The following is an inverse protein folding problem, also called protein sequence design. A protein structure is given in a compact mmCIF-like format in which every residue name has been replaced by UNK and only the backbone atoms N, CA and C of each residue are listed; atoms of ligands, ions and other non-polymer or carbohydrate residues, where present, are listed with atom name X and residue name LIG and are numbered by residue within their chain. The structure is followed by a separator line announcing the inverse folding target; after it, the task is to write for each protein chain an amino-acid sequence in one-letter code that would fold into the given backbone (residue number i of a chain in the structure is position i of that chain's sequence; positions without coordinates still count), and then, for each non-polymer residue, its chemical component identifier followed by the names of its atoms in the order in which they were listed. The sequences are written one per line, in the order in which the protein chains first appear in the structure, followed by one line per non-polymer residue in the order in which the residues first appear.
data_IF_651658287271
#
_entry.id   IF_651658287271
#
_cell.length_a   1.000
_cell.length_b   1.000
_cell.length_c   1.000
_cell.angle_alpha   90.00
_cell.angle_beta   90.00
_cell.angle_gamma   90.00
#
_symmetry.space_group_name_H-M   'P 1'
#
loop_
_entity.id
_entity.type
_entity.pdbx_description
1 polymer ?
#
# COMPACT_ATOMS: atom_id res chain seq x y z
N UNK A 1 -7.54 -2.36 23.24
CA UNK A 1 -5.96 -3.71 22.64
C UNK A 1 -7.03 -4.58 21.28
N UNK A 2 -8.19 -5.28 21.88
CA UNK A 2 -8.83 -6.27 20.86
C UNK A 2 -9.71 -5.72 19.54
N UNK A 3 -9.52 -4.10 19.42
CA UNK A 3 -10.51 -4.01 18.67
C UNK A 3 -9.91 -4.10 17.30
N UNK A 4 -8.49 -4.11 17.04
CA UNK A 4 -7.21 -4.05 15.83
C UNK A 4 -7.90 -5.74 15.03
N UNK A 5 -7.79 -6.62 15.94
CA UNK A 5 -8.05 -7.92 15.82
C UNK A 5 -9.14 -8.67 15.23
N UNK A 6 -10.33 -7.58 16.40
CA UNK A 6 -11.38 -8.26 15.40
C UNK A 6 -11.83 -7.35 13.97
N UNK A 7 -11.16 -6.50 13.55
CA UNK A 7 -11.21 -6.16 12.56
C UNK A 7 -10.30 -6.82 11.39
N UNK A 8 -9.11 -7.39 11.64
CA UNK A 8 -8.05 -8.13 10.93
C UNK A 8 -9.50 -9.61 10.73
N UNK A 9 -9.73 -10.05 11.66
CA UNK A 9 -10.75 -11.32 11.53
C UNK A 9 -11.74 -11.18 10.97
N UNK A 10 -12.39 -9.53 10.77
CA UNK A 10 -13.35 -9.94 9.96
C UNK A 10 -13.04 -9.41 8.17
N UNK A 11 -12.26 -9.10 8.52
CA UNK A 11 -11.48 -9.03 6.75
C UNK A 11 -11.31 -10.21 6.78
N UNK A 12 -10.46 -10.90 6.76
CA UNK A 12 -9.95 -12.48 6.74
C UNK A 12 -11.19 -13.32 6.73
N UNK A 13 -12.82 -13.14 7.30
CA UNK A 13 -13.73 -14.20 7.51
C UNK A 13 -14.31 -13.65 6.19
N UNK A 14 -14.56 -12.28 5.59
CA UNK A 14 -15.00 -11.83 4.24
C UNK A 14 -14.27 -12.32 3.47
N UNK A 15 -13.23 -12.04 3.44
CA UNK A 15 -12.07 -12.73 2.10
C UNK A 15 -12.43 -14.06 2.15
N UNK A 16 -12.15 -15.13 2.98
CA UNK A 16 -12.54 -16.54 3.05
C UNK A 16 -14.06 -16.62 2.21
N UNK A 17 -15.09 -15.75 2.88
CA UNK A 17 -16.18 -15.99 2.10
C UNK A 17 -16.72 -15.31 0.93
N UNK A 18 -16.20 -14.75 0.50
CA UNK A 18 -16.02 -14.15 -1.13
C UNK A 18 -15.04 -15.14 -1.73
N UNK A 19 -14.34 -15.43 -1.61
CA UNK A 19 -13.00 -15.95 -1.92
C UNK A 19 -14.13 -17.56 -2.44
N UNK A 20 -14.61 -18.36 -1.29
CA UNK A 20 -15.99 -19.54 -2.10
C UNK A 20 -16.76 -19.43 -2.68
N UNK A 21 -17.28 -17.96 -2.68
CA UNK A 21 -18.46 -17.65 -3.56
C UNK A 21 -17.57 -17.43 -4.76
N UNK A 22 -16.74 -17.93 -5.15
CA UNK A 22 -15.86 -17.13 -6.58
C UNK A 22 -15.32 -15.68 -6.67
N UNK A 23 -15.57 -14.63 -5.66
CA UNK A 23 -15.74 -13.70 -5.90
C UNK A 23 -14.52 -12.73 -5.00
N UNK A 24 -13.43 -11.83 -5.61
CA UNK A 24 -12.77 -11.59 -5.13
C UNK A 24 -13.30 -10.72 -3.89
N UNK A 25 -12.21 -10.23 -3.18
CA UNK A 25 -12.38 -9.52 -1.52
C UNK A 25 -10.70 -8.78 -1.32
N UNK A 26 -10.90 -7.67 -0.36
CA UNK A 26 -9.96 -7.32 0.14
C UNK A 26 -9.01 -8.19 1.51
N UNK A 27 -7.99 -8.61 1.32
CA UNK A 27 -6.72 -9.63 2.66
C UNK A 27 -6.45 -8.85 3.60
N UNK A 28 -6.74 -9.03 4.73
CA UNK A 28 -5.48 -8.22 6.18
C UNK A 28 -4.23 -8.56 5.67
N UNK A 29 -3.09 -7.86 5.51
CA UNK A 29 -1.81 -7.84 5.54
C UNK A 29 -1.19 -8.41 7.02
N UNK A 30 -1.21 -10.33 7.21
CA UNK A 30 -0.91 -10.94 8.39
C UNK A 30 -0.75 -12.63 8.00
N UNK A 31 0.22 -12.81 9.02
CA UNK A 31 0.12 -14.36 9.25
C UNK A 31 -0.98 -14.85 8.60
N UNK A 32 -1.18 -16.23 7.82
CA UNK A 32 -2.67 -16.85 7.44
C UNK A 32 -2.55 -18.17 8.45
N UNK A 33 -1.86 -18.31 8.98
CA UNK A 33 -1.82 -20.16 9.83
C UNK A 33 -0.93 -19.63 11.13
N UNK A 34 -1.89 -19.97 12.16
CA UNK A 34 -1.14 -19.23 13.31
C UNK A 34 -1.21 -20.44 14.09
N UNK A 35 -0.26 -20.96 14.95
CA UNK A 35 0.39 -22.20 15.72
C UNK A 35 -0.18 -21.41 17.50
N UNK A 36 -1.02 -21.97 18.09
CA UNK A 36 -0.99 -22.30 19.86
C UNK A 36 0.47 -22.70 20.28
N UNK A 37 1.31 -22.21 21.23
CA UNK A 37 2.67 -22.59 21.68
C UNK A 37 2.23 -23.38 22.63
N UNK A 38 1.04 -23.66 23.41
CA UNK A 38 0.70 -24.32 24.26
C UNK A 38 0.24 -25.70 24.09
N UNK A 39 -0.81 -25.89 22.89
CA UNK A 39 -1.26 -26.99 22.67
C UNK A 39 -0.94 -27.74 21.03
N UNK A 40 -0.24 -26.38 20.36
CA UNK A 40 0.66 -27.00 19.01
C UNK A 40 -0.38 -27.30 18.01
N UNK A 41 -1.39 -26.43 18.49
CA UNK A 41 -2.53 -26.85 17.38
C UNK A 41 -2.36 -25.48 16.46
N UNK A 42 -2.84 -25.90 15.61
CA UNK A 42 -2.56 -24.63 13.83
C UNK A 42 -4.23 -24.00 14.36
N UNK A 43 -4.34 -22.88 13.40
CA UNK A 43 -5.48 -22.05 13.14
C UNK A 43 -5.50 -21.35 12.14
N UNK A 44 -6.06 -21.12 10.96
CA UNK A 44 -6.34 -20.02 10.44
C UNK A 44 -6.79 -19.16 10.63
N UNK A 45 -6.10 -17.75 10.82
CA UNK A 45 -6.41 -16.14 11.10
C UNK A 45 -7.19 -15.65 11.42
N UNK A 46 -8.52 -16.16 10.68
CA UNK A 46 -10.17 -15.62 10.32
C UNK A 46 -10.53 -16.67 12.06
N UNK A 47 -10.03 -17.82 11.99
CA UNK A 47 -10.57 -18.63 12.95
C UNK A 47 -10.10 -18.80 14.40
N UNK A 48 -8.78 -18.21 14.75
CA UNK A 48 -7.54 -18.76 15.66
C UNK A 48 -8.48 -17.70 16.99
N UNK A 49 -8.64 -18.33 18.11
CA UNK A 49 -8.63 -17.56 19.27
C UNK A 49 -8.37 -16.10 19.78
N UNK A 50 -8.98 -15.10 19.44
CA UNK A 50 -8.53 -13.66 19.71
C UNK A 50 -7.56 -13.84 21.01
N UNK A 51 -8.34 -14.46 21.94
CA UNK A 51 -7.00 -14.52 22.91
C UNK A 51 -5.45 -15.01 22.61
N UNK A 52 -5.31 -15.44 21.80
CA UNK A 52 -4.21 -16.02 21.20
C UNK A 52 -3.50 -14.65 20.57
N UNK A 53 -3.87 -14.78 19.71
CA UNK A 53 -3.89 -13.73 18.48
C UNK A 53 -3.23 -11.90 19.49
N UNK A 54 -3.89 -12.15 20.52
CA UNK A 54 -3.78 -10.66 21.68
C UNK A 54 -2.96 -10.93 22.44
N UNK A 55 -1.89 -11.95 22.86
CA UNK A 55 -0.92 -12.28 23.59
C UNK A 55 0.32 -13.30 23.38
N UNK A 56 -0.14 -13.82 22.34
CA UNK A 56 0.91 -14.66 21.61
C UNK A 56 1.85 -13.87 20.65
N UNK A 57 2.90 -13.55 20.75
CA UNK A 57 4.18 -12.82 19.95
C UNK A 57 4.07 -13.79 18.22
N UNK A 58 4.49 -14.70 18.83
CA UNK A 58 4.53 -15.95 17.44
C UNK A 58 3.39 -15.76 16.19
N UNK A 59 2.25 -15.22 16.15
CA UNK A 59 1.52 -15.03 15.69
C UNK A 59 1.51 -13.75 14.62
N UNK A 60 2.75 -12.98 15.35
CA UNK A 60 2.98 -12.09 14.88
C UNK A 60 4.50 -11.60 14.22
N UNK A 61 5.44 -13.23 14.42
CA UNK A 61 6.64 -12.99 13.91
C UNK A 61 6.51 -13.50 12.72
N UNK A 62 7.60 -13.11 11.60
CA UNK A 62 7.92 -12.98 10.31
C UNK A 62 9.07 -14.60 10.30
N UNK A 63 8.56 -15.89 10.46
CA UNK A 63 9.86 -16.84 10.06
C UNK A 63 10.21 -16.73 8.64
N UNK A 64 11.34 -17.89 8.61
CA UNK A 64 11.99 -18.15 7.32
C UNK A 64 11.16 -19.06 6.38
N UNK A 65 10.49 -18.93 4.86
CA UNK A 65 9.63 -19.70 4.13
C UNK A 65 7.80 -19.41 4.22
N UNK A 66 7.70 -18.13 5.39
CA UNK A 66 6.39 -18.20 5.16
C UNK A 66 6.04 -17.17 4.47
N UNK A 67 5.26 -17.39 3.10
CA UNK A 67 4.93 -16.30 1.80
C UNK A 67 4.42 -14.92 2.38
N UNK A 68 3.47 -14.92 3.56
CA UNK A 68 2.46 -14.29 3.77
C UNK A 68 3.10 -12.78 3.99
N UNK A 69 4.54 -12.64 4.38
CA UNK A 69 5.11 -11.33 4.49
C UNK A 69 6.22 -10.85 3.36
N UNK A 70 6.14 -11.75 2.22
CA UNK A 70 6.66 -11.14 1.38
C UNK A 70 7.60 -11.18 1.45
N UNK A 71 8.93 -11.12 2.68
CA UNK A 71 10.56 -10.90 2.63
C UNK A 71 11.35 -12.25 2.28
N UNK A 72 12.04 -12.08 1.33
CA UNK A 72 12.97 -13.40 1.04
C UNK A 72 13.85 -13.59 1.70
N UNK A 73 14.69 -14.64 2.53
CA UNK A 73 15.66 -14.79 2.99
C UNK A 73 15.73 -14.36 4.28
N UNK A 74 14.53 -14.16 4.81
CA UNK A 74 14.83 -13.73 6.23
C UNK A 74 15.11 -13.86 7.43
N UNK A 75 16.27 -13.83 8.14
CA UNK A 75 16.21 -14.91 9.75
C UNK A 75 15.57 -14.59 10.40
N UNK A 76 15.70 -15.97 11.08
CA UNK A 76 14.80 -16.19 12.01
C UNK A 76 14.72 -15.35 12.86
N UNK A 77 13.44 -15.25 13.99
CA UNK A 77 13.09 -14.14 15.42
C UNK A 77 13.77 -12.53 14.61
N UNK A 78 13.64 -12.50 13.98
CA UNK A 78 14.65 -10.91 13.39
C UNK A 78 13.26 -9.88 13.83
N UNK A 79 12.05 -9.80 13.19
CA UNK A 79 11.43 -9.12 12.58
C UNK A 79 9.84 -9.31 12.95
N UNK A 80 8.93 -8.49 13.70
CA UNK A 80 7.07 -8.72 13.59
C UNK A 80 6.58 -8.00 12.95
N UNK A 81 5.46 -8.61 12.97
CA UNK A 81 4.67 -7.41 12.36
C UNK A 81 3.58 -6.49 13.29
N UNK A 82 3.92 -5.37 13.51
CA UNK A 82 2.79 -4.64 14.70
C UNK A 82 1.47 -5.00 14.40
N UNK A 83 0.98 -5.60 15.36
CA UNK A 83 -0.87 -5.77 15.17
C UNK A 83 -1.86 -4.53 15.13
N UNK A 84 -0.98 -3.07 15.39
CA UNK A 84 -1.69 -1.90 15.50
C UNK A 84 -1.76 -1.40 14.00
N UNK A 85 -0.70 -1.58 13.24
CA UNK A 85 -0.81 -0.94 11.83
C UNK A 85 -1.33 -2.05 11.16
N UNK A 86 -2.72 -2.17 10.62
CA UNK A 86 -3.67 -2.60 9.80
C UNK A 86 -3.10 -2.59 8.64
N UNK A 87 -2.64 -3.23 7.85
CA UNK A 87 -2.60 -3.15 6.12
C UNK A 87 -3.17 -4.21 5.39
N UNK A 88 -4.12 -3.80 4.56
CA UNK A 88 -5.24 -4.26 3.57
C UNK A 88 -4.67 -4.27 2.49
N UNK A 89 -4.80 -5.34 1.58
CA UNK A 89 -4.10 -5.78 0.48
C UNK A 89 -5.63 -6.09 -0.35
N UNK A 90 -5.39 -4.98 -1.66
CA UNK A 90 -6.23 -5.25 -2.90
C UNK A 90 -5.64 -6.23 -3.48
N UNK A 91 -6.47 -7.34 -4.64
CA UNK A 91 -6.11 -7.88 -5.60
C UNK A 91 -5.15 -7.25 -6.44
N UNK A 92 -4.59 -8.05 -7.39
CA UNK A 92 -3.71 -7.58 -8.47
C UNK A 92 -2.31 -8.02 -8.60
N UNK A 93 -1.87 -8.99 -7.57
CA UNK A 93 -0.47 -8.86 -6.97
C UNK A 93 -0.01 -10.71 -6.84
N UNK A 94 0.16 -10.81 -7.41
CA UNK A 94 0.44 -12.46 -6.77
C UNK A 94 1.45 -13.44 -5.34
N UNK A 95 1.88 -14.13 -5.58
CA UNK A 95 1.87 -14.53 -4.49
C UNK A 95 4.18 -14.69 -4.58
N UNK A 96 4.11 -14.89 -6.23
CA UNK A 96 5.46 -14.85 -6.57
C UNK A 96 5.97 -13.24 -6.84
N UNK A 97 5.42 -12.12 -6.97
CA UNK A 97 5.69 -10.56 -6.81
C UNK A 97 5.15 -10.09 -8.24
N UNK A 98 4.75 -11.32 -9.62
CA UNK A 98 3.90 -11.04 -10.30
C UNK A 98 2.16 -10.42 -10.31
N UNK A 99 2.70 -9.25 -11.28
CA UNK A 99 0.57 -8.87 -11.33
C UNK A 99 -0.11 -9.96 -11.91
N UNK A 100 -0.91 -10.69 -11.20
CA UNK A 100 -2.20 -11.24 -11.90
C UNK A 100 -2.96 -10.87 -13.67
N UNK A 101 -3.91 -11.52 -13.56
CA UNK A 101 -4.46 -10.73 -15.12
C UNK A 101 -5.21 -9.70 -14.75
N UNK A 102 -6.26 -9.38 -13.52
CA UNK A 102 -6.79 -8.90 -13.06
C UNK A 102 -6.52 -8.13 -11.82
N UNK A 103 -6.88 -7.16 -11.42
CA UNK A 103 -6.90 -6.57 -10.01
C UNK A 103 -7.60 -5.17 -10.05
N UNK A 104 -7.42 -5.20 -8.56
CA UNK A 104 -8.10 -3.67 -8.24
C UNK A 104 -7.14 -2.57 -7.83
N UNK A 105 -6.80 -1.45 -8.06
CA UNK A 105 -5.84 -0.40 -8.05
C UNK A 105 -5.90 0.08 -6.49
N UNK A 106 -5.28 0.26 -5.42
CA UNK A 106 -5.63 0.44 -3.91
C UNK A 106 -5.64 2.54 -4.23
N UNK A 107 -4.73 2.90 -5.00
CA UNK A 107 -5.64 4.33 -5.38
C UNK A 107 -7.09 4.51 -5.75
N UNK A 108 -7.51 4.08 -6.31
CA UNK A 108 -9.02 3.92 -6.63
C UNK A 108 -10.01 3.40 -5.44
N UNK A 109 -9.51 3.01 -4.38
CA UNK A 109 -10.63 2.66 -3.11
C UNK A 109 -10.02 3.49 -2.36
N UNK A 110 -8.67 4.18 -2.50
CA UNK A 110 -8.48 5.30 -1.08
C UNK A 110 -9.11 6.51 -2.07
N UNK A 111 -9.28 7.16 -3.40
CA UNK A 111 -10.25 7.97 -3.53
C UNK A 111 -11.84 7.68 -2.87
N UNK A 112 -12.53 6.55 -3.09
CA UNK A 112 -13.51 5.64 -2.24
C UNK A 112 -13.97 6.15 -1.03
N UNK A 113 -12.93 5.74 -0.12
CA UNK A 113 -12.58 5.99 1.27
C UNK A 113 -12.93 7.51 1.86
N UNK A 114 -12.08 8.18 0.85
CA UNK A 114 -11.82 9.57 1.07
C UNK A 114 -13.45 10.84 1.10
N UNK A 115 -14.21 10.02 0.16
CA UNK A 115 -15.67 10.18 0.00
C UNK A 115 -16.65 10.13 1.04
N UNK A 116 -16.29 8.92 1.80
CA UNK A 116 -16.74 8.57 3.24
C UNK A 116 -16.18 9.23 4.38
N UNK A 117 -15.13 10.04 4.00
CA UNK A 117 -14.25 10.88 5.18
C UNK A 117 -13.66 9.65 6.12
N UNK A 118 -13.35 8.76 5.46
CA UNK A 118 -11.90 7.68 5.89
C UNK A 118 -10.49 8.29 5.07
N UNK A 119 -9.71 8.36 5.43
CA UNK A 119 -8.40 8.63 4.81
C UNK A 119 -7.52 7.54 5.33
N UNK A 120 -7.26 6.85 4.75
CA UNK A 120 -5.55 6.05 5.46
C UNK A 120 -4.36 6.48 5.23
N UNK A 121 -3.46 5.67 6.30
CA UNK A 121 -1.99 6.59 6.68
C UNK A 121 -1.24 6.54 5.46
N UNK A 122 -1.45 5.40 4.56
CA UNK A 122 -0.21 5.16 3.42
C UNK A 122 -1.31 4.24 2.32
N UNK A 123 -0.82 4.77 1.17
CA UNK A 123 -1.86 4.00 0.25
C UNK A 123 -0.82 3.93 -0.91
N UNK A 124 0.11 2.56 -1.38
CA UNK A 124 0.45 2.19 -2.29
C UNK A 124 -0.23 1.39 -3.84
N UNK A 125 0.34 0.43 -4.44
CA UNK A 125 -0.56 -0.05 -5.94
C UNK A 125 -1.94 -1.10 -4.72
N UNK A 126 -1.21 -1.75 -3.90
CA UNK A 126 -2.18 -2.57 -3.49
C UNK A 126 -2.63 -2.34 -2.67
N UNK A 127 -1.87 -1.63 -1.70
CA UNK A 127 -1.63 -1.86 -0.22
C UNK A 127 -2.38 -0.41 0.76
N UNK A 128 -3.50 -0.67 1.30
CA UNK A 128 -4.46 0.62 1.76
C UNK A 128 -4.21 0.38 3.66
N UNK A 129 -3.08 1.37 4.60
CA UNK A 129 -2.93 0.82 5.93
C UNK A 129 -3.84 1.69 6.80
N UNK A 130 -4.15 1.76 7.75
CA UNK A 130 -5.05 1.83 8.44
C UNK A 130 -3.95 1.76 9.87
N UNK A 131 -3.93 3.27 10.91
CA UNK A 131 -3.53 3.14 11.87
C UNK A 131 -4.67 2.80 13.39
N UNK A 132 -4.36 1.80 13.40
CA UNK A 132 -5.03 1.97 14.60
C UNK A 132 -4.83 2.64 16.36
N UNK A 133 -5.47 3.78 17.02
CA UNK A 133 -4.91 4.24 18.01
C UNK A 133 -5.63 4.00 19.23
N UNK A 134 -5.44 4.41 19.99
CA UNK A 134 -6.74 4.31 21.13
C UNK A 134 -8.01 5.09 21.33
N UNK A 135 -7.87 6.11 20.58
CA UNK A 135 -9.04 6.80 20.02
C UNK A 135 -9.94 5.93 19.17
N UNK A 136 -9.65 4.81 18.53
CA UNK A 136 -10.23 4.10 17.51
C UNK A 136 -11.79 3.47 18.32
N UNK A 137 -12.77 3.71 18.22
CA UNK A 137 -13.94 3.55 18.66
C UNK A 137 -14.59 1.91 18.25
N UNK A 138 -15.59 0.92 18.57
CA UNK A 138 -15.64 -0.20 18.14
C UNK A 138 -16.55 0.10 16.78
N UNK A 139 -17.79 1.09 16.54
CA UNK A 139 -18.21 1.46 15.45
C UNK A 139 -17.36 2.32 14.38
N UNK A 140 -16.02 2.81 14.71
CA UNK A 140 -15.25 2.54 13.58
C UNK A 140 -14.85 1.98 12.59
N UNK A 141 -14.21 1.19 13.00
CA UNK A 141 -14.01 -0.48 12.31
C UNK A 141 -15.15 -0.59 11.60
N UNK A 142 -16.63 -0.87 11.72
CA UNK A 142 -17.38 -1.55 11.13
C UNK A 142 -17.63 -0.30 9.94
N UNK A 143 -17.77 1.01 10.41
CA UNK A 143 -17.73 1.53 8.91
C UNK A 143 -17.19 1.46 8.32
N UNK A 144 -15.49 1.44 8.47
CA UNK A 144 -14.34 1.11 7.28
C UNK A 144 -14.98 -0.58 6.72
N UNK A 145 -15.39 -1.66 7.37
CA UNK A 145 -15.86 -2.67 6.49
C UNK A 145 -17.02 -2.32 5.70
N UNK A 146 -18.05 -1.85 6.56
CA UNK A 146 -19.28 -1.20 5.27
C UNK A 146 -18.63 -0.53 4.30
N UNK A 147 -18.41 0.58 4.12
CA UNK A 147 -17.86 0.72 2.85
C UNK A 147 -16.24 0.64 1.96
N UNK A 148 -15.90 -0.35 2.63
CA UNK A 148 -15.28 -1.22 1.54
C UNK A 148 -16.06 -2.33 0.67
N UNK A 149 -17.09 -3.04 1.47
CA UNK A 149 -18.31 -3.78 0.85
C UNK A 149 -18.92 -2.74 -0.32
N UNK A 150 -19.24 -1.40 0.40
CA UNK A 150 -20.39 -0.93 -0.67
C UNK A 150 -19.03 -0.15 -1.46
N UNK A 151 -18.02 -0.46 -1.64
CA UNK A 151 -16.86 -0.12 -3.01
C UNK A 151 -16.86 -1.45 -3.70
N UNK A 152 -16.50 -2.42 -3.17
CA UNK A 152 -17.18 -3.53 -4.08
C UNK A 152 -18.50 -3.68 -4.77
N UNK A 153 -19.21 -3.31 -4.17
CA UNK A 153 -20.92 -3.40 -4.70
C UNK A 153 -20.98 -2.58 -5.94
N UNK A 154 -20.14 -1.47 -5.78
CA UNK A 154 -20.01 -0.19 -6.89
C UNK A 154 -19.61 -0.74 -7.89
N UNK A 155 -18.24 -1.30 -7.73
CA UNK A 155 -16.88 -2.17 -8.70
C UNK A 155 -17.57 -2.89 -9.53
N UNK A 156 -17.97 -3.93 -8.95
CA UNK A 156 -18.95 -5.19 -9.27
C UNK A 156 -20.18 -5.12 -10.13
N UNK A 157 -20.86 -3.90 -9.78
CA UNK A 157 -22.03 -3.54 -10.68
C UNK A 157 -21.28 -1.99 -11.93
N UNK A 158 -20.16 -2.34 -11.73
CA UNK A 158 -19.66 -1.40 -12.65
C UNK A 158 -20.77 0.32 -12.59
N UNK A 159 -20.42 0.82 -11.51
CA UNK A 159 -21.43 2.00 -11.60
C UNK A 159 -20.84 3.24 -12.16
N UNK A 160 -21.77 4.10 -12.90
CA UNK A 160 -21.02 4.96 -13.54
C UNK A 160 -20.29 5.86 -12.73
N UNK A 161 -18.75 6.54 -13.23
CA UNK A 161 -18.02 7.30 -12.41
C UNK A 161 -18.68 8.59 -11.97
N UNK A 162 -20.00 9.31 -12.59
CA UNK A 162 -20.56 10.69 -12.82
C UNK A 162 -21.03 10.18 -11.26
N UNK A 163 -21.86 8.81 -10.76
CA UNK A 163 -22.49 8.60 -9.58
C UNK A 163 -21.72 8.56 -8.59
N UNK A 164 -21.05 8.06 -8.71
CA UNK A 164 -19.82 7.34 -7.59
C UNK A 164 -19.18 8.32 -7.48
N UNK A 165 -18.72 8.89 -8.28
CA UNK A 165 -16.97 10.34 -8.48
C UNK A 165 -17.33 11.50 -8.99
N UNK A 166 -18.56 11.85 -8.82
CA UNK A 166 -19.18 13.24 -9.26
C UNK A 166 -17.84 14.02 -9.85
N UNK A 167 -17.19 14.67 -8.87
CA UNK A 167 -16.74 15.13 -8.54
C UNK A 167 -15.39 15.26 -9.73
N UNK A 168 -14.32 14.07 -10.09
CA UNK A 168 -13.49 13.42 -10.24
C UNK A 168 -13.91 13.90 -12.06
N UNK A 169 -14.92 13.26 -12.32
CA UNK A 169 -15.72 13.72 -13.54
C UNK A 169 -15.61 15.21 -13.97
N UNK A 170 -16.45 16.13 -13.05
CA UNK A 170 -16.35 17.26 -13.18
C UNK A 170 -15.23 18.14 -13.36
N UNK A 171 -14.41 17.77 -12.65
CA UNK A 171 -13.04 18.21 -12.67
C UNK A 171 -12.46 18.24 -13.87
N UNK A 172 -12.55 16.72 -14.94
CA UNK A 172 -11.73 16.03 -15.97
C UNK A 172 -12.55 14.99 -16.52
N UNK A 173 -13.36 15.89 -17.50
CA UNK A 173 -14.76 15.25 -17.92
C UNK A 173 -13.85 14.14 -19.58
N UNK A 174 -13.23 15.11 -20.14
CA UNK A 174 -12.47 14.41 -21.02
C UNK A 174 -12.13 13.08 -21.07
N UNK A 175 -11.79 12.91 -19.61
CA UNK A 175 -10.70 11.52 -19.16
C UNK A 175 -11.99 10.46 -18.72
N UNK A 176 -13.11 11.63 -17.98
CA UNK A 176 -13.97 10.52 -17.40
C UNK A 176 -14.98 10.21 -17.65
N UNK A 177 -15.72 11.06 -18.62
CA UNK A 177 -16.89 10.70 -19.05
C UNK A 177 -17.35 9.72 -19.68
N UNK A 178 -18.71 9.16 -19.46
CA UNK A 178 -18.62 7.86 -20.00
C UNK A 178 -18.26 6.37 -19.38
N UNK A 179 -17.43 6.79 -18.11
CA UNK A 179 -16.63 5.64 -17.66
C UNK A 179 -16.97 5.20 -16.09
N UNK A 180 -17.64 4.11 -16.18
CA UNK A 180 -17.79 3.33 -15.00
C UNK A 180 -16.41 2.87 -13.96
N UNK A 181 -16.96 2.66 -12.12
CA UNK A 181 -16.05 2.39 -11.80
C UNK A 181 -14.84 1.43 -12.00
N UNK A 182 -15.86 0.06 -12.60
CA UNK A 182 -14.75 -0.96 -12.92
C UNK A 182 -13.94 -1.22 -13.78
N UNK A 183 -14.61 0.17 -15.03
CA UNK A 183 -13.26 0.69 -16.42
C UNK A 183 -11.96 1.00 -16.04
N UNK A 184 -12.43 2.18 -15.29
CA UNK A 184 -11.73 2.89 -14.75
C UNK A 184 -10.72 1.97 -13.41
N UNK A 185 -10.89 1.01 -12.92
CA UNK A 185 -10.06 0.20 -12.79
C UNK A 185 -9.35 -0.79 -13.32
N UNK A 186 -9.53 -1.08 -14.29
CA UNK A 186 -9.10 -2.30 -15.26
C UNK A 186 -8.18 -1.06 -16.32
N UNK A 187 -8.60 0.54 -16.77
CA UNK A 187 -7.61 1.20 -17.38
C UNK A 187 -6.14 1.64 -16.16
N UNK A 188 -6.45 1.48 -14.96
CA UNK A 188 -5.20 2.06 -14.11
C UNK A 188 -4.40 0.43 -13.70
N UNK A 189 -4.75 -0.21 -14.01
CA UNK A 189 -4.30 -2.07 -13.77
C UNK A 189 -3.71 -2.38 -15.07
N UNK A 190 -4.34 -2.03 -16.53
CA UNK A 190 -3.62 -1.59 -17.65
C UNK A 190 -2.20 -1.16 -17.70
N UNK A 191 -2.20 0.08 -16.74
CA UNK A 191 -1.46 0.47 -16.81
C UNK A 191 -0.16 0.01 -15.73
N UNK A 192 -0.74 -0.70 -14.72
CA UNK A 192 0.49 -0.74 -14.18
C UNK A 192 1.22 -2.37 -14.45
N UNK A 193 0.54 -3.32 -15.18
CA UNK A 193 1.14 -4.43 -16.00
C UNK A 193 1.86 -3.83 -17.73
N UNK A 194 1.56 -2.58 -17.95
CA UNK A 194 2.67 -2.09 -18.79
C UNK A 194 3.58 -1.27 -18.55
N UNK A 195 3.74 -0.98 -17.40
CA UNK A 195 4.68 -0.11 -17.10
C UNK A 195 5.92 -0.70 -15.89
N UNK A 196 5.17 -1.54 -15.01
CA UNK A 196 5.73 -2.41 -14.20
C UNK A 196 6.25 -1.69 -13.38
N UNK A 197 5.52 -0.58 -12.37
CA UNK A 197 6.29 0.42 -11.36
C UNK A 197 7.21 -0.29 -10.25
N UNK A 198 6.61 -1.76 -9.75
CA UNK A 198 7.36 -2.35 -8.77
C UNK A 198 8.71 -2.69 -9.01
N UNK A 199 8.94 -3.23 -10.39
CA UNK A 199 10.01 -3.10 -10.88
C UNK A 199 11.05 -2.24 -10.75
N UNK A 200 10.53 -1.16 -11.43
CA UNK A 200 11.46 0.31 -11.30
C UNK A 200 11.64 0.87 -9.50
N UNK A 201 10.82 0.32 -9.04
CA UNK A 201 11.08 0.84 -7.68
C UNK A 201 12.45 -0.47 -7.06
N UNK A 202 12.19 -1.65 -6.99
CA UNK A 202 12.88 -2.60 -6.87
C UNK A 202 14.63 -2.31 -7.22
N UNK A 203 14.83 -1.75 -9.05
CA UNK A 203 15.71 -1.33 -9.39
C UNK A 203 16.45 -0.13 -8.59
N UNK A 204 15.27 0.98 -8.05
CA UNK A 204 15.80 1.92 -7.87
C UNK A 204 16.44 2.03 -6.18
N UNK A 205 16.14 1.19 -5.78
CA UNK A 205 16.60 0.86 -4.27
C UNK A 205 17.26 -0.31 -4.38
N UNK A 206 17.55 -1.12 -4.95
CA UNK A 206 18.66 -2.21 -4.55
C UNK A 206 20.21 -1.61 -5.44
N UNK A 207 20.38 -0.89 -5.53
CA UNK A 207 21.95 -0.12 -4.71
C UNK A 207 21.85 1.04 -4.18
N UNK A 208 22.66 1.40 -3.52
CA UNK A 208 22.68 2.90 -2.79
C UNK A 208 23.30 3.66 -3.97
N UNK A 209 23.00 5.20 -4.22
CA UNK A 209 23.49 6.41 -5.20
C UNK A 209 24.60 6.33 -4.74
N UNK A 210 25.92 6.62 -5.58
CA UNK A 210 26.76 7.36 -5.00
C UNK A 210 27.12 8.41 -4.56
N UNK A 211 27.62 8.72 -3.20
CA UNK A 211 27.27 10.36 -2.81
C UNK A 211 28.70 10.92 -2.98
N UNK A 212 28.94 11.50 -3.91
CA UNK A 212 29.94 12.72 -4.46
C UNK A 212 30.38 13.75 -3.15
N UNK A 213 29.31 14.13 -2.82
CA UNK A 213 29.61 14.98 -1.61
C UNK A 213 28.64 14.68 -0.48
N UNK A 214 29.04 15.21 1.01
CA UNK A 214 28.38 15.28 1.79
C UNK A 214 27.14 15.96 1.97
N UNK A 215 25.95 15.70 2.47
CA UNK A 215 24.77 16.24 2.83
C UNK A 215 24.41 17.51 3.04
N UNK A 216 25.56 18.23 4.10
CA UNK A 216 26.28 19.23 4.71
C UNK A 216 26.83 20.69 3.41
N UNK A 217 27.55 19.93 2.75
CA UNK A 217 27.97 20.44 1.25
C UNK A 217 26.91 20.90 0.19
N UNK A 218 26.09 20.10 0.08
CA UNK A 218 24.97 19.72 -0.97
C UNK A 218 23.56 21.44 -0.73
N UNK A 219 23.59 21.29 0.99
CA UNK A 219 23.27 22.42 1.68
C UNK A 219 23.81 23.85 1.31
N UNK A 220 25.09 23.84 1.60
CA UNK A 220 25.99 24.95 1.56
C UNK A 220 25.71 25.48 -0.18
N UNK A 221 25.78 24.38 -0.77
CA UNK A 221 25.86 25.16 -2.26
C UNK A 221 24.10 25.59 -2.54
N UNK A 222 23.38 25.44 -1.76
CA UNK A 222 22.01 26.44 -1.89
C UNK A 222 22.41 27.50 -1.60
N UNK A 223 22.93 27.77 -0.53
CA UNK A 223 23.12 29.02 0.47
C UNK A 223 23.86 29.78 -0.25
N UNK A 224 24.89 29.49 -1.33
CA UNK A 224 25.97 30.17 -2.12
C UNK A 224 25.30 30.09 -3.92
N UNK A 225 23.77 30.09 -3.68
CA UNK A 225 22.92 30.14 -5.03
C UNK A 225 23.67 29.54 -5.98
N UNK A 226 24.48 28.44 -5.64
CA UNK A 226 25.21 27.41 -6.86
C UNK A 226 24.32 26.26 -7.42
N UNK A 227 22.98 26.75 -7.61
CA UNK A 227 22.08 25.53 -7.76
C UNK A 227 21.42 25.74 -8.87
N UNK A 228 20.76 24.73 -9.64
CA UNK A 228 19.87 24.88 -10.74
C UNK A 228 18.59 24.07 -10.65
N UNK A 229 17.47 24.12 -10.98
CA UNK A 229 16.43 23.24 -11.63
C UNK A 229 16.74 22.85 -12.70
N UNK A 230 16.49 21.29 -12.57
CA UNK A 230 17.01 20.28 -13.88
C UNK A 230 15.95 19.56 -14.22
N UNK A 231 15.61 18.96 -15.58
CA UNK A 231 14.45 18.85 -15.93
C UNK A 231 14.53 16.82 -15.59
N UNK A 232 13.84 16.36 -15.67
CA UNK A 232 13.97 14.62 -15.24
C UNK A 232 14.58 13.97 -16.36
N UNK A 233 14.81 14.60 -17.67
CA UNK A 233 15.85 14.17 -18.66
C UNK A 233 17.50 14.21 -18.51
N UNK A 234 17.25 15.27 -17.84
CA UNK A 234 18.69 16.22 -17.84
C UNK A 234 19.25 15.29 -16.47
N UNK A 235 18.81 15.08 -15.44
CA UNK A 235 19.13 14.28 -14.30
C UNK A 235 20.32 13.61 -14.22
N UNK A 236 20.77 12.55 -15.49
CA UNK A 236 21.53 11.49 -15.45
C UNK A 236 23.10 12.76 -15.03
N UNK A 237 23.88 11.85 -14.21
CA UNK A 237 25.43 12.86 -14.11
C UNK A 237 24.96 14.11 -12.89
N UNK A 238 23.98 14.23 -12.10
CA UNK A 238 24.00 15.30 -11.32
C UNK A 238 24.12 15.20 -9.97
N UNK A 239 24.75 16.48 -9.09
CA UNK A 239 24.34 15.96 -8.22
C UNK A 239 23.09 16.80 -7.26
N UNK A 240 22.74 16.21 -6.19
CA UNK A 240 21.46 16.40 -5.23
C UNK A 240 22.13 17.55 -4.14
N UNK A 241 20.89 18.84 -4.59
CA UNK A 241 21.01 19.85 -3.46
C UNK A 241 19.99 19.27 -2.35
N UNK A 242 19.00 18.62 -2.48
CA UNK A 242 18.20 18.14 -1.54
C UNK A 242 17.95 16.82 -1.60
N UNK A 243 16.64 16.53 -0.81
CA UNK A 243 16.40 14.70 -0.71
C UNK A 243 14.93 14.18 -1.48
N UNK A 244 14.77 13.09 -2.25
CA UNK A 244 14.03 12.89 -2.91
C UNK A 244 13.23 11.18 -2.45
N UNK A 245 11.80 11.84 -2.08
CA UNK A 245 11.23 11.24 -1.61
C UNK A 245 9.74 10.68 -1.97
N UNK A 246 10.07 9.77 -3.56
CA UNK A 246 9.06 9.02 -3.82
C UNK A 246 7.86 8.35 -2.63
N UNK A 247 6.77 8.55 -3.46
CA UNK A 247 5.67 7.60 -3.13
C UNK A 247 4.62 7.13 -3.44
N UNK A 248 5.11 5.42 -3.59
CA UNK A 248 6.00 4.51 -2.59
C UNK A 248 7.24 4.65 -2.54
N UNK A 249 8.34 3.98 -2.08
CA UNK A 249 7.79 3.78 -0.56
C UNK A 249 7.81 4.42 0.63
N UNK A 250 8.06 5.89 0.42
CA UNK A 250 8.03 7.28 0.81
C UNK A 250 9.45 7.05 1.95
N UNK A 251 10.78 6.38 1.58
CA UNK A 251 11.71 6.47 2.45
C UNK A 251 12.65 6.91 1.04
N UNK A 252 13.67 7.64 1.60
CA UNK A 252 14.87 8.39 0.26
C UNK A 252 15.50 7.53 -0.41
N UNK A 253 14.77 7.70 -1.74
CA UNK A 253 15.96 7.12 -2.83
C UNK A 253 17.11 7.42 -3.19
N UNK A 254 17.50 8.81 -3.25
CA UNK A 254 18.44 9.84 -3.54
C UNK A 254 18.55 10.96 -2.15
N UNK A 255 19.39 11.30 -1.99
CA UNK A 255 19.31 13.07 -1.68
C UNK A 255 18.92 13.52 -3.28
N UNK A 256 17.51 13.91 -3.08
CA UNK A 256 17.05 15.02 -4.00
C UNK A 256 15.37 14.98 -4.14
N UNK A 257 14.89 15.84 -3.58
CA UNK A 257 12.98 16.52 -4.06
C UNK A 257 12.22 15.88 -5.02
N UNK A 258 11.10 15.33 -4.37
CA UNK A 258 10.08 15.58 -5.67
C UNK A 258 9.37 16.87 -6.43
N UNK A 259 9.81 17.05 -7.54
CA UNK A 259 9.40 18.32 -8.38
C UNK A 259 9.71 17.28 -10.00
N UNK A 260 9.09 17.90 -10.65
CA UNK A 260 9.59 17.86 -12.49
C UNK A 260 10.87 18.72 -12.84
N UNK A 261 11.41 19.45 -12.30
CA UNK A 261 13.01 19.54 -12.51
C UNK A 261 13.36 19.42 -10.79
N UNK A 262 14.97 19.00 -10.53
CA UNK A 262 15.24 18.98 -9.25
C UNK A 262 16.25 19.89 -9.46
N UNK A 263 16.60 20.39 -8.35
CA UNK A 263 17.56 21.12 -7.68
C UNK A 263 18.80 20.76 -7.39
N UNK A 264 19.94 20.60 -8.39
CA UNK A 264 21.11 20.27 -8.84
C UNK A 264 22.16 21.42 -8.20
N UNK A 265 23.45 20.38 -7.84
CA UNK A 265 24.12 21.66 -7.92
C UNK A 265 25.08 22.28 -9.05
N UNK A 266 25.16 23.01 -9.41
CA UNK A 266 25.94 23.36 -10.61
C UNK A 266 27.27 23.09 -11.29
N UNK A 267 26.80 22.33 -12.05
CA UNK A 267 28.39 22.35 -12.76
C UNK A 267 29.27 23.35 -13.48
#
# INVERSE_FOLDING_TARGET
MTKRLIFRQAMARLYKEFTADGSWFFKPWNKEVVTDPQTGKTYDFADAPTKLLTTVQDCWVMHPGESWHGFKDIPDNWSMLDPIKVSILAPGMGEDGELEETGVPAALVTAWLGRHGIVPTRTTDFQIMFLFSMGVTRGKWGTLVNTLCSFKRHYDANTPLAQVMPELVEQYPDTYANMGIHDLGDTMFAWLKENNPGARLNEAYSGLPVAEITPREAYNAIVDNNVELVSIENLPGRIAANSVIPYPPGIRCCCLVKTSAIKTVRK
#
